data_IF_538382925083
#
_entry.id   IF_538382925083
#
_cell.length_a   1.000
_cell.length_b   1.000
_cell.length_c   1.000
_cell.angle_alpha   90.00
_cell.angle_beta   90.00
_cell.angle_gamma   90.00
#
_symmetry.space_group_name_H-M   'P 1'
#
loop_
_entity.id
_entity.type
_entity.pdbx_description
1 polymer ?
#
# COMPACT_ATOMS: atom_id res chain seq x y z
N UNK A 1 3.34 26.27 1.19
CA UNK A 1 3.97 26.19 2.55
C UNK A 1 3.75 26.82 3.71
N UNK A 2 2.51 27.52 3.98
CA UNK A 2 1.89 27.51 5.88
C UNK A 2 1.15 26.58 5.81
N UNK A 3 1.36 25.42 5.22
CA UNK A 3 1.47 23.96 6.17
C UNK A 3 1.94 22.96 6.43
N UNK A 4 3.67 23.27 6.02
CA UNK A 4 4.91 22.71 6.31
C UNK A 4 5.53 23.64 7.28
N UNK A 5 5.03 25.16 7.25
CA UNK A 5 5.74 26.37 8.43
C UNK A 5 4.56 26.20 9.80
N UNK A 6 3.18 25.96 9.96
CA UNK A 6 2.20 25.22 10.68
C UNK A 6 2.70 24.25 11.53
N UNK A 7 3.69 23.01 10.59
CA UNK A 7 3.75 21.57 10.83
C UNK A 7 5.57 21.80 11.65
N UNK A 8 6.06 22.83 11.49
CA UNK A 8 7.63 22.58 12.34
C UNK A 8 7.75 23.37 13.14
N UNK A 9 6.88 23.95 13.61
CA UNK A 9 6.34 24.19 14.64
C UNK A 9 5.53 23.69 15.83
N UNK A 10 5.01 22.37 15.56
CA UNK A 10 4.02 21.37 16.01
C UNK A 10 5.11 20.10 15.91
N UNK A 11 5.74 19.92 15.09
CA UNK A 11 7.13 18.99 15.07
C UNK A 11 8.36 19.28 16.67
N UNK A 12 8.45 20.43 16.40
CA UNK A 12 9.30 20.82 18.00
C UNK A 12 8.82 20.26 19.05
N UNK A 13 7.17 20.43 19.43
CA UNK A 13 6.78 20.38 20.57
C UNK A 13 6.11 18.73 20.42
N UNK A 14 6.32 17.67 19.58
CA UNK A 14 6.44 16.27 19.29
C UNK A 14 7.17 15.70 20.22
N UNK A 15 7.38 14.85 21.04
CA UNK A 15 8.05 13.59 21.85
C UNK A 15 8.91 12.93 20.75
N UNK A 16 10.60 12.42 20.82
CA UNK A 16 11.01 11.98 20.18
C UNK A 16 10.94 10.76 19.96
N UNK A 17 10.51 9.99 20.09
CA UNK A 17 9.96 8.52 19.68
C UNK A 17 8.96 8.81 18.43
N UNK A 18 7.99 9.66 18.48
CA UNK A 18 7.03 10.06 17.40
C UNK A 18 7.55 10.62 16.58
N UNK A 19 8.49 11.66 16.90
CA UNK A 19 9.15 12.53 15.62
C UNK A 19 10.08 11.49 15.15
N UNK A 20 10.65 10.98 15.88
CA UNK A 20 11.43 9.77 14.62
C UNK A 20 10.66 8.48 13.71
N UNK A 21 9.62 7.93 14.17
CA UNK A 21 8.87 7.63 13.31
C UNK A 21 8.26 8.06 12.63
N UNK A 22 7.63 9.05 12.43
CA UNK A 22 6.93 10.26 11.70
C UNK A 22 8.13 10.36 10.35
N UNK A 23 9.36 10.69 10.78
CA UNK A 23 10.43 11.35 9.98
C UNK A 23 10.95 9.76 9.06
N UNK A 24 10.98 8.48 9.57
CA UNK A 24 11.12 7.25 8.88
C UNK A 24 9.59 7.05 8.50
N UNK A 25 8.95 7.20 8.65
CA UNK A 25 7.49 7.01 7.60
C UNK A 25 7.73 8.19 6.30
N UNK A 26 7.88 9.28 6.00
CA UNK A 26 8.11 10.13 5.19
C UNK A 26 9.36 9.60 4.40
N UNK A 27 10.28 9.38 4.86
CA UNK A 27 11.48 8.36 4.32
C UNK A 27 11.06 7.40 3.24
N UNK A 28 9.96 6.03 4.08
CA UNK A 28 9.17 5.43 3.58
C UNK A 28 8.33 5.63 1.98
N UNK A 29 7.87 6.92 2.68
CA UNK A 29 6.96 7.43 1.63
C UNK A 29 7.25 8.01 -0.08
N UNK A 30 8.95 8.47 0.51
CA UNK A 30 10.13 9.00 -0.65
C UNK A 30 10.79 7.67 -1.42
N UNK A 31 11.16 6.67 -0.69
CA UNK A 31 11.35 5.45 -1.12
C UNK A 31 10.35 5.01 -2.45
N UNK A 32 8.77 4.77 -1.74
CA UNK A 32 7.95 4.57 -2.47
C UNK A 32 7.72 5.20 -4.04
N UNK A 33 7.92 6.29 -3.39
CA UNK A 33 7.57 6.97 -4.79
C UNK A 33 8.76 6.57 -5.67
N UNK A 34 10.44 7.12 -5.75
CA UNK A 34 11.42 6.47 -6.17
C UNK A 34 11.44 4.91 -6.95
N UNK A 35 11.11 4.18 -6.10
CA UNK A 35 10.46 2.17 -6.23
C UNK A 35 9.45 2.23 -7.53
N UNK A 36 8.37 3.35 -7.22
CA UNK A 36 7.09 3.28 -8.84
C UNK A 36 7.67 4.34 -9.74
N UNK A 37 8.57 5.24 -9.45
CA UNK A 37 9.55 5.47 -10.95
C UNK A 37 9.93 4.40 -11.51
N UNK A 38 10.75 3.71 -10.60
CA UNK A 38 11.79 2.84 -11.45
C UNK A 38 10.68 1.44 -12.23
N UNK A 39 9.78 0.99 -11.21
CA UNK A 39 9.02 -0.13 -12.01
C UNK A 39 7.80 0.67 -13.53
N UNK A 40 7.32 1.86 -13.07
CA UNK A 40 6.89 2.33 -14.15
C UNK A 40 7.99 2.86 -15.25
N UNK A 41 8.66 3.38 -15.25
CA UNK A 41 10.21 3.39 -15.71
C UNK A 41 10.15 2.43 -16.62
N UNK A 42 10.17 1.74 -15.68
CA UNK A 42 10.84 0.30 -16.60
C UNK A 42 9.67 -0.25 -17.50
N UNK A 43 8.45 -0.12 -17.16
CA UNK A 43 7.53 -0.62 -17.80
C UNK A 43 7.02 0.16 -19.35
N UNK A 44 7.43 1.73 -18.67
CA UNK A 44 7.05 2.53 -19.97
C UNK A 44 8.85 2.33 -21.27
N UNK A 45 10.04 2.08 -20.22
CA UNK A 45 10.82 2.10 -21.65
C UNK A 45 10.77 0.39 -22.27
N UNK A 46 10.15 -0.38 -22.11
CA UNK A 46 9.86 -1.85 -22.62
C UNK A 46 8.67 -1.62 -23.61
N UNK A 47 7.54 -1.00 -23.32
CA UNK A 47 6.36 -0.63 -24.00
C UNK A 47 7.25 0.78 -24.84
N UNK A 48 8.36 0.96 -25.22
CA UNK A 48 8.60 2.14 -25.74
C UNK A 48 9.58 1.24 -26.91
N UNK A 49 10.25 0.35 -26.77
CA UNK A 49 10.93 -0.61 -27.43
C UNK A 49 9.79 -1.40 -28.76
N UNK A 50 10.53 -1.06 -30.00
CA UNK A 50 9.69 -2.21 -31.20
C UNK A 50 10.11 -2.92 -31.12
N UNK A 51 9.94 -4.13 -30.75
CA UNK A 51 10.08 -5.62 -31.01
C UNK A 51 9.51 -6.08 -32.38
N UNK A 52 10.21 -7.04 -33.11
CA UNK A 52 9.58 -7.56 -34.23
C UNK A 52 8.99 -9.13 -34.15
N UNK A 53 9.51 -9.89 -32.79
CA UNK A 53 8.43 -10.91 -32.61
C UNK A 53 7.99 -10.59 -30.99
N UNK A 54 7.07 -10.78 -30.88
CA UNK A 54 6.12 -11.04 -29.29
C UNK A 54 7.03 -11.41 -28.27
N UNK A 55 7.88 -12.62 -28.22
CA UNK A 55 8.58 -13.22 -27.52
C UNK A 55 9.81 -12.28 -27.12
N UNK A 56 10.44 -11.48 -27.96
CA UNK A 56 11.42 -10.71 -27.50
C UNK A 56 11.02 -9.56 -25.80
N UNK A 57 9.58 -9.56 -25.77
CA UNK A 57 9.56 -8.51 -25.07
C UNK A 57 9.24 -8.99 -23.33
N UNK A 58 9.40 -10.55 -23.65
CA UNK A 58 9.42 -11.59 -22.04
C UNK A 58 10.95 -10.68 -21.07
N UNK A 59 10.29 -10.79 -19.66
CA UNK A 59 11.84 -10.28 -19.24
C UNK A 59 11.89 -12.05 -18.54
N UNK A 60 12.78 -12.03 -17.71
CA UNK A 60 13.08 -13.44 -16.71
C UNK A 60 12.47 -12.38 -15.37
N UNK A 61 11.36 -13.77 -14.94
CA UNK A 61 10.85 -13.68 -13.52
C UNK A 61 11.61 -13.16 -12.56
N UNK A 62 12.95 -13.50 -12.18
CA UNK A 62 13.73 -12.56 -11.09
C UNK A 62 13.40 -11.38 -11.05
N UNK A 63 13.89 -10.95 -12.52
CA UNK A 63 14.21 -9.32 -12.87
C UNK A 63 12.50 -8.64 -12.48
N UNK A 64 11.53 -9.19 -12.89
CA UNK A 64 10.06 -8.68 -12.67
C UNK A 64 9.87 -8.76 -11.16
N UNK A 65 9.81 -10.11 -10.79
CA UNK A 65 9.78 -10.22 -9.07
C UNK A 65 10.35 -9.39 -8.47
N UNK A 66 11.70 -8.95 -8.63
CA UNK A 66 12.48 -8.17 -7.64
C UNK A 66 12.12 -6.83 -7.16
N UNK A 67 11.83 -6.03 -8.90
CA UNK A 67 11.21 -5.14 -9.10
C UNK A 67 9.78 -4.67 -8.83
N UNK A 68 9.14 -5.55 -8.34
CA UNK A 68 7.70 -5.28 -7.64
C UNK A 68 7.90 -5.80 -6.39
N UNK A 69 8.48 -6.76 -5.71
CA UNK A 69 9.21 -7.02 -4.41
C UNK A 69 9.54 -5.75 -3.97
N UNK A 70 10.39 -4.71 -4.50
CA UNK A 70 10.58 -3.68 -3.88
C UNK A 70 9.86 -2.48 -3.88
N UNK A 71 8.63 -2.27 -4.82
CA UNK A 71 7.81 -1.48 -4.23
C UNK A 71 6.85 -2.15 -3.30
N UNK A 72 6.80 -3.27 -3.44
CA UNK A 72 5.88 -3.80 -2.22
C UNK A 72 6.78 -3.85 -0.75
N UNK A 73 7.87 -3.78 -0.48
CA UNK A 73 8.15 -3.41 0.64
C UNK A 73 8.49 -2.27 1.10
N UNK A 74 8.81 -1.23 0.03
CA UNK A 74 7.74 0.38 0.42
C UNK A 74 6.53 0.26 0.97
N UNK A 75 5.49 -0.19 0.34
CA UNK A 75 4.14 -0.13 0.19
C UNK A 75 4.05 -0.87 1.96
N UNK A 76 4.88 -2.06 2.28
CA UNK A 76 4.68 -2.48 3.68
C UNK A 76 5.69 -1.84 4.95
N UNK A 77 6.50 -1.32 4.72
CA UNK A 77 7.49 -0.09 5.38
C UNK A 77 6.53 0.87 5.51
N UNK A 78 5.85 1.64 4.95
CA UNK A 78 4.84 2.96 4.96
C UNK A 78 3.86 1.85 6.02
N UNK A 79 3.22 1.33 5.51
CA UNK A 79 1.95 0.75 6.43
C UNK A 79 2.14 0.09 7.74
N UNK A 80 3.40 -0.43 7.87
CA UNK A 80 3.42 -1.01 8.75
C UNK A 80 4.32 0.07 9.85
N UNK A 81 4.55 1.23 9.37
CA UNK A 81 5.26 2.95 10.21
C UNK A 81 3.93 3.43 11.03
N UNK A 82 2.94 3.19 9.81
CA UNK A 82 1.35 3.77 10.61
C UNK A 82 0.88 3.59 11.96
N UNK A 83 1.17 1.73 11.74
CA UNK A 83 0.82 0.89 12.94
C UNK A 83 1.71 1.25 13.97
N UNK A 84 3.26 1.32 13.75
CA UNK A 84 4.20 1.60 14.80
C UNK A 84 3.89 3.12 15.37
N UNK A 85 3.34 4.35 14.50
CA UNK A 85 2.76 5.39 15.38
C UNK A 85 0.97 5.08 16.00
N UNK A 86 0.32 4.68 15.20
CA UNK A 86 -0.78 4.25 16.24
C UNK A 86 -0.53 3.75 17.77
N UNK A 87 0.49 2.49 17.68
CA UNK A 87 1.21 1.92 19.01
C UNK A 87 1.81 2.83 20.05
N UNK A 88 2.81 4.00 19.62
CA UNK A 88 2.98 4.45 20.25
C UNK A 88 2.85 5.92 20.76
N UNK A 89 1.75 6.08 19.79
CA UNK A 89 0.82 7.51 20.66
C UNK A 89 -0.40 6.73 21.21
N UNK A 90 -0.65 5.13 21.61
CA UNK A 90 -0.97 4.53 22.84
C UNK A 90 -0.55 4.44 23.80
N UNK A 91 0.59 4.08 23.59
CA UNK A 91 1.25 3.95 25.18
C UNK A 91 1.44 5.35 25.36
N UNK A 92 1.30 6.20 24.52
CA UNK A 92 1.74 7.79 24.99
C UNK A 92 0.20 7.95 25.68
N UNK A 93 -0.72 7.62 25.24
CA UNK A 93 -2.47 7.37 25.83
C UNK A 93 -2.60 6.80 27.36
N UNK A 94 -2.27 5.60 27.51
CA UNK A 94 -2.03 4.93 28.37
C UNK A 94 -1.61 5.60 29.36
N UNK A 95 0.11 5.59 29.18
CA UNK A 95 1.13 6.11 30.32
C UNK A 95 0.99 7.39 30.49
N UNK A 96 0.30 8.07 30.05
CA UNK A 96 0.43 9.82 29.82
C UNK A 96 1.12 10.04 31.16
N UNK A 97 0.79 10.38 32.32
CA UNK A 97 1.30 10.43 33.77
C UNK A 97 3.08 10.30 33.50
N UNK A 98 3.30 8.83 33.27
CA UNK A 98 4.73 8.20 33.29
C UNK A 98 5.97 8.93 32.05
N UNK A 99 5.15 8.76 31.22
CA UNK A 99 6.12 8.92 29.44
C UNK A 99 6.85 9.83 29.35
N UNK A 100 6.82 10.71 29.74
CA UNK A 100 7.68 11.88 29.91
C UNK A 100 9.25 11.71 30.72
N UNK A 101 8.75 11.33 31.86
CA UNK A 101 9.95 10.54 32.98
C UNK A 101 10.17 9.42 31.80
N UNK A 102 10.02 8.85 31.10
CA UNK A 102 10.68 7.34 30.71
C UNK A 102 11.09 7.45 29.21
N UNK A 103 12.04 8.02 29.28
CA UNK A 103 12.76 8.26 27.35
C UNK A 103 13.01 6.56 27.10
N UNK A 104 12.11 6.05 27.16
CA UNK A 104 11.89 4.71 26.88
C UNK A 104 12.71 4.24 24.84
N UNK A 105 13.41 3.99 24.75
CA UNK A 105 13.45 4.19 23.60
C UNK A 105 13.61 2.52 22.57
N UNK A 106 13.67 1.70 23.77
CA UNK A 106 13.38 0.46 23.10
C UNK A 106 12.16 -0.14 22.81
N UNK A 107 11.28 0.32 22.88
CA UNK A 107 9.76 0.24 22.44
C UNK A 107 10.19 0.79 20.58
N UNK A 108 10.78 1.98 20.33
CA UNK A 108 11.04 2.72 19.16
C UNK A 108 11.92 1.60 18.51
N UNK A 109 13.09 1.35 18.75
CA UNK A 109 13.47 0.06 18.25
C UNK A 109 13.08 -0.94 17.75
N UNK A 110 12.04 -1.35 18.46
CA UNK A 110 11.68 -3.26 18.71
C UNK A 110 10.38 -2.68 17.26
N UNK A 111 9.51 -1.69 17.25
CA UNK A 111 8.74 -1.14 16.19
C UNK A 111 9.56 -1.45 14.88
N UNK A 112 10.60 -0.44 14.64
CA UNK A 112 11.24 -0.47 13.80
C UNK A 112 11.47 -1.86 13.16
N UNK A 113 12.81 -2.82 13.73
CA UNK A 113 12.79 -4.19 13.43
C UNK A 113 11.49 -4.56 13.15
N UNK A 114 10.54 -4.93 13.61
CA UNK A 114 9.17 -5.23 13.42
C UNK A 114 8.49 -4.90 12.07
N UNK A 115 8.92 -3.42 11.86
CA UNK A 115 8.71 -2.93 10.59
C UNK A 115 9.27 -3.98 9.51
N UNK A 116 10.78 -3.53 9.48
CA UNK A 116 11.44 -4.48 8.58
C UNK A 116 10.79 -5.78 8.61
N UNK A 117 11.30 -6.49 9.38
CA UNK A 117 10.54 -8.03 9.57
C UNK A 117 9.65 -8.66 8.64
N UNK A 118 8.73 -7.60 9.33
CA UNK A 118 7.15 -7.30 8.30
C UNK A 118 7.36 -7.78 6.76
N UNK A 119 8.14 -6.74 6.01
CA UNK A 119 7.91 -5.93 4.79
C UNK A 119 9.27 -7.05 4.08
N UNK A 120 9.90 -7.69 4.55
CA UNK A 120 11.11 -8.41 4.03
C UNK A 120 10.35 -9.89 4.11
N UNK A 121 9.95 -9.93 5.42
CA UNK A 121 9.44 -11.90 5.07
C UNK A 121 8.35 -12.13 4.10
N UNK A 122 7.12 -10.90 3.77
CA UNK A 122 6.31 -11.25 3.07
C UNK A 122 6.30 -11.46 1.72
N UNK A 123 7.18 -10.73 1.11
CA UNK A 123 8.03 -10.72 -0.58
C UNK A 123 8.47 -12.06 -0.62
N UNK A 124 9.62 -12.41 0.75
CA UNK A 124 11.02 -12.71 0.49
C UNK A 124 10.61 -14.53 0.72
N UNK A 125 10.03 -14.38 2.02
CA UNK A 125 9.56 -15.78 2.71
C UNK A 125 7.83 -16.72 2.04
N UNK A 126 6.79 -15.61 2.24
CA UNK A 126 5.69 -15.86 1.99
C UNK A 126 5.13 -16.11 0.59
N UNK A 127 5.55 -15.41 -0.42
CA UNK A 127 5.21 -14.69 -1.95
C UNK A 127 6.49 -16.33 -2.96
N UNK A 128 8.15 -16.09 -2.57
CA UNK A 128 8.94 -16.65 -2.98
C UNK A 128 8.56 -18.08 -3.03
N UNK A 129 8.02 -18.95 -2.70
CA UNK A 129 7.71 -20.23 -2.85
C UNK A 129 6.73 -20.89 -3.46
N UNK A 130 5.63 -19.60 -4.07
CA UNK A 130 4.64 -19.99 -4.61
C UNK A 130 5.11 -18.96 -6.24
N UNK A 131 6.50 -18.99 -6.35
CA UNK A 131 6.00 -18.20 -7.80
C UNK A 131 6.87 -19.34 -8.60
N UNK A 132 6.58 -19.13 -10.21
CA UNK A 132 7.01 -19.90 -11.03
C UNK A 132 7.91 -19.11 -11.81
N UNK A 133 9.13 -19.85 -11.09
CA UNK A 133 10.37 -19.07 -11.84
C UNK A 133 10.98 -19.80 -13.32
N UNK A 134 10.09 -20.69 -14.10
CA UNK A 134 10.27 -20.80 -15.38
C UNK A 134 9.38 -19.67 -16.29
N UNK A 135 8.39 -19.69 -15.66
CA UNK A 135 7.65 -18.67 -16.83
C UNK A 135 7.74 -17.58 -17.11
N UNK A 136 8.14 -16.79 -17.93
CA UNK A 136 8.86 -15.18 -18.23
C UNK A 136 7.83 -14.52 -18.14
N UNK A 137 8.00 -13.42 -17.51
CA UNK A 137 7.06 -12.28 -17.21
C UNK A 137 6.97 -10.96 -18.76
N UNK A 138 6.00 -10.09 -18.58
CA UNK A 138 5.27 -9.62 -19.14
C UNK A 138 5.50 -8.14 -18.87
N UNK A 139 5.97 -8.16 -17.44
CA UNK A 139 5.97 -6.84 -16.85
C UNK A 139 6.81 -7.35 -15.19
N UNK A 140 6.96 -5.99 -14.81
CA UNK A 140 7.01 -6.12 -13.35
C UNK A 140 5.68 -6.46 -12.55
N UNK A 141 6.12 -8.42 -12.00
CA UNK A 141 4.61 -8.55 -11.28
C UNK A 141 5.05 -9.23 -10.02
N UNK A 142 4.58 -9.17 -8.95
CA UNK A 142 4.85 -10.66 -7.90
C UNK A 142 3.41 -11.41 -8.05
N UNK A 143 2.58 -11.62 -9.27
CA UNK A 143 1.55 -12.24 -9.46
C UNK A 143 1.95 -13.37 -10.20
N UNK A 144 1.46 -14.37 -10.12
CA UNK A 144 1.84 -15.46 -11.14
C UNK A 144 0.36 -16.83 -10.91
N UNK A 145 0.58 -17.48 -12.02
CA UNK A 145 -1.17 -18.11 -11.69
C UNK A 145 -1.22 -18.79 -10.31
N UNK A 146 0.07 -19.94 -9.94
CA UNK A 146 -0.12 -20.59 -8.64
C UNK A 146 0.14 -19.26 -7.50
N UNK A 147 0.00 -18.29 -7.33
CA UNK A 147 0.35 -17.47 -6.52
C UNK A 147 -0.75 -16.61 -6.57
N UNK A 148 -1.84 -16.53 -7.52
CA UNK A 148 -2.76 -15.42 -7.40
C UNK A 148 -3.84 -15.24 -6.07
N UNK A 149 -4.06 -16.36 -5.68
CA UNK A 149 -5.23 -16.42 -4.41
C UNK A 149 -4.25 -16.18 -3.55
N UNK A 150 -3.06 -16.40 -3.12
CA UNK A 150 -2.26 -15.78 -1.94
C UNK A 150 -1.89 -14.34 -1.76
N UNK A 151 -1.93 -14.06 -3.43
CA UNK A 151 -1.80 -12.43 -3.34
C UNK A 151 -3.19 -11.50 -3.04
N UNK A 152 -4.35 -12.23 -3.53
CA UNK A 152 -5.45 -11.79 -3.69
C UNK A 152 -6.33 -11.72 -1.86
N UNK A 153 -5.83 -12.79 -1.26
CA UNK A 153 -5.95 -12.59 0.18
C UNK A 153 -4.95 -12.14 0.73
N UNK A 154 -3.72 -11.48 0.56
CA UNK A 154 -2.68 -10.11 1.07
C UNK A 154 -3.40 -9.12 1.03
N UNK A 155 -4.18 -8.73 -0.45
CA UNK A 155 -4.33 -7.44 -1.04
C UNK A 155 -5.63 -7.33 -0.10
N UNK A 156 -6.57 -8.48 0.22
CA UNK A 156 -7.93 -7.88 0.94
C UNK A 156 -7.22 -7.89 2.17
N UNK A 157 -6.47 -8.47 3.15
CA UNK A 157 -6.57 -8.57 4.45
C UNK A 157 -5.23 -7.21 4.78
N UNK A 158 -4.46 -6.60 3.44
CA UNK A 158 -3.69 -4.96 3.55
C UNK A 158 -5.00 -4.08 3.58
N UNK A 159 -5.69 -4.19 2.90
CA UNK A 159 -6.85 -2.61 2.77
C UNK A 159 -7.70 -2.90 4.27
N UNK A 160 -7.67 -4.23 4.51
CA UNK A 160 -8.85 -4.30 5.64
C UNK A 160 -7.82 -3.69 6.47
N UNK A 161 -6.47 -4.08 6.87
CA UNK A 161 -5.40 -3.66 8.15
C UNK A 161 -5.90 -1.87 8.02
N UNK A 162 -5.53 -1.28 6.58
CA UNK A 162 -5.44 0.03 7.02
C UNK A 162 -6.71 1.07 7.35
N UNK A 163 -8.33 0.14 7.06
CA UNK A 163 -9.24 0.94 7.43
C UNK A 163 -9.57 0.01 8.91
N UNK A 164 -8.88 -0.17 9.58
CA UNK A 164 -8.93 -0.72 11.17
C UNK A 164 -8.23 0.18 11.56
N UNK A 165 -6.77 0.25 10.77
CA UNK A 165 -5.88 1.62 11.81
C UNK A 165 -6.31 2.74 11.14
N UNK A 166 -7.19 3.05 10.57
CA UNK A 166 -7.75 4.52 10.50
C UNK A 166 -8.81 4.50 11.15
N UNK A 167 -9.75 3.41 11.63
CA UNK A 167 -11.07 4.13 12.63
C UNK A 167 -10.09 3.46 14.27
N UNK A 168 -9.16 3.22 14.08
CA UNK A 168 -8.77 2.64 15.26
C UNK A 168 -8.08 4.41 15.87
N UNK A 169 -7.21 4.75 14.88
CA UNK A 169 -6.50 6.14 15.48
C UNK A 169 -7.57 7.16 15.46
N UNK A 170 -9.16 7.18 15.02
CA UNK A 170 -10.01 8.08 15.02
C UNK A 170 -10.55 8.17 16.69
N UNK A 171 -10.54 6.64 16.52
CA UNK A 171 -10.62 6.44 18.20
C UNK A 171 -10.34 7.05 19.35
N UNK A 172 -8.76 6.47 19.36
CA UNK A 172 -7.77 6.96 20.11
C UNK A 172 -7.66 8.64 20.06
N UNK A 173 -8.14 9.63 19.26
CA UNK A 173 -8.62 10.97 18.77
C UNK A 173 -9.48 11.56 19.88
N UNK A 174 -10.60 10.46 20.05
CA UNK A 174 -11.85 10.50 20.00
C UNK A 174 -11.72 10.48 21.82
N UNK A 175 -10.61 9.26 22.56
CA UNK A 175 -9.99 9.07 23.89
C UNK A 175 -9.48 10.35 23.83
N UNK A 176 -8.44 11.15 23.67
CA UNK A 176 -8.01 11.70 24.14
C UNK A 176 -8.94 12.95 24.50
N UNK A 177 -9.69 13.29 23.44
CA UNK A 177 -10.88 14.09 23.27
C UNK A 177 -11.25 14.27 24.90
N UNK A 178 -11.64 13.40 25.14
CA UNK A 178 -12.65 13.22 25.74
C UNK A 178 -11.92 13.29 27.42
N UNK A 179 -10.47 12.41 27.70
CA UNK A 179 -9.96 12.57 28.81
C UNK A 179 -9.72 14.21 28.95
N UNK A 180 -9.26 14.79 27.76
CA UNK A 180 -9.43 16.55 27.76
C UNK A 180 -10.00 17.03 28.71
N UNK A 181 -11.59 16.31 28.13
CA UNK A 181 -12.42 17.38 28.98
C UNK A 181 -12.87 16.87 30.37
N UNK A 182 -12.60 15.56 30.58
CA UNK A 182 -12.48 15.19 32.02
C UNK A 182 -11.54 15.99 32.91
N UNK A 183 -10.41 15.78 32.49
CA UNK A 183 -9.33 16.68 33.08
C UNK A 183 -9.48 17.83 33.63
N UNK A 184 -10.17 19.23 32.44
CA UNK A 184 -10.41 20.31 32.43
C UNK A 184 -11.71 20.59 34.07
N UNK A 185 -12.32 19.61 33.64
CA UNK A 185 -13.70 19.66 34.21
C UNK A 185 -13.22 19.27 35.89
N UNK A 186 -12.28 18.47 36.09
CA UNK A 186 -12.23 17.70 37.59
C UNK A 186 -11.31 18.83 38.67
N UNK A 187 -10.33 19.30 38.14
CA UNK A 187 -9.65 20.53 39.42
C UNK A 187 -8.30 21.32 38.13
N UNK A 188 -8.66 22.01 39.24
CA UNK A 188 -7.24 23.14 39.14
C UNK A 188 -6.08 22.61 39.84
N UNK A 189 -6.01 21.68 40.65
CA UNK A 189 -5.57 20.40 40.56
C UNK A 189 -4.75 19.54 40.00
N UNK A 190 -4.86 19.26 38.48
CA UNK A 190 -4.45 18.50 37.45
C UNK A 190 -2.99 19.19 37.24
N UNK A 191 -1.85 18.29 36.96
CA UNK A 191 -0.26 18.81 37.52
C UNK A 191 -0.23 19.15 35.35
N UNK A 192 0.62 20.05 35.49
CA UNK A 192 0.51 20.93 33.96
C UNK A 192 1.29 19.55 32.86
N UNK A 193 2.12 19.07 33.52
CA UNK A 193 2.27 17.91 32.81
C UNK A 193 1.28 17.16 31.71
N UNK A 194 0.54 16.83 32.97
CA UNK A 194 -0.80 15.70 32.37
C UNK A 194 -1.13 16.17 31.26
N UNK A 195 -1.80 17.89 31.50
CA UNK A 195 -2.51 18.94 30.59
C UNK A 195 -1.42 18.69 29.28
N UNK A 196 -0.59 19.30 29.15
CA UNK A 196 0.61 19.60 28.01
C UNK A 196 0.40 17.88 27.57
N UNK A 197 0.78 16.83 28.06
CA UNK A 197 0.54 15.09 27.51
C UNK A 197 -0.67 15.04 26.23
N UNK A 198 -1.49 15.51 27.21
CA UNK A 198 -2.77 15.08 26.84
C UNK A 198 -3.05 16.46 24.89
N UNK A 199 -2.48 17.50 25.59
CA UNK A 199 -3.05 18.42 24.23
C UNK A 199 -1.89 18.06 23.10
N UNK A 200 -0.29 17.37 23.50
CA UNK A 200 0.47 17.06 22.39
C UNK A 200 0.13 15.92 22.36
N UNK A 201 -0.26 14.87 22.31
CA UNK A 201 -1.33 13.51 21.47
C UNK A 201 -2.24 13.78 21.05
N UNK A 202 -3.35 14.97 21.48
CA UNK A 202 -4.17 15.59 20.40
C UNK A 202 -3.77 16.29 19.26
N UNK A 203 -2.25 16.83 19.36
CA UNK A 203 -1.91 17.49 18.21
C UNK A 203 -0.96 16.44 17.62
N UNK A 204 -0.37 15.77 17.97
CA UNK A 204 0.02 14.53 17.28
C UNK A 204 -0.76 13.58 16.42
N UNK A 205 -1.76 13.50 16.91
CA UNK A 205 -2.72 12.66 16.28
C UNK A 205 -3.40 13.45 15.13
N UNK A 206 -3.90 14.84 14.94
CA UNK A 206 -4.34 15.71 14.23
C UNK A 206 -3.34 15.98 12.92
N UNK A 207 -2.01 15.38 13.51
CA UNK A 207 -1.10 15.98 12.17
C UNK A 207 -1.21 14.14 11.63
N UNK A 208 -1.08 13.13 12.15
CA UNK A 208 -1.32 11.65 11.55
C UNK A 208 -2.41 11.66 10.93
N UNK A 209 -3.63 12.27 11.24
CA UNK A 209 -5.00 11.91 10.70
C UNK A 209 -5.30 11.86 8.86
N UNK A 210 -4.19 13.74 8.77
CA UNK A 210 -4.61 13.86 7.38
C UNK A 210 -3.59 13.02 6.60
N UNK A 211 -2.46 12.20 6.81
CA UNK A 211 -1.74 11.47 6.21
C UNK A 211 -2.27 9.92 6.02
N UNK A 212 -2.58 9.52 6.93
CA UNK A 212 -3.55 8.49 7.08
C UNK A 212 -4.57 8.26 5.26
N UNK A 213 -5.55 9.86 5.76
CA UNK A 213 -5.79 9.84 4.29
C UNK A 213 -5.55 9.93 3.21
N UNK A 214 -4.85 10.34 3.16
CA UNK A 214 -3.71 10.80 1.91
C UNK A 214 -3.34 8.87 1.29
N UNK A 215 -2.95 8.48 2.32
CA UNK A 215 -2.30 7.26 2.50
C UNK A 215 -3.19 6.03 1.89
N UNK A 216 -4.56 6.38 2.55
CA UNK A 216 -5.48 5.45 2.26
C UNK A 216 -6.74 5.64 0.46
N UNK A 217 -6.60 7.14 0.54
CA UNK A 217 -6.82 6.95 -0.97
C UNK A 217 -6.08 7.09 -2.02
N UNK A 218 -4.62 6.81 -1.66
CA UNK A 218 -3.68 6.58 -2.57
C UNK A 218 -3.86 5.22 -2.90
N UNK A 219 -3.82 4.81 -1.90
CA UNK A 219 -3.84 3.10 -2.25
C UNK A 219 -5.11 2.25 -2.32
N UNK A 220 -6.08 2.94 -1.83
CA UNK A 220 -7.80 3.04 -2.50
C UNK A 220 -8.04 3.03 -4.02
N UNK A 221 -7.64 4.16 -4.09
CA UNK A 221 -7.66 4.70 -5.76
C UNK A 221 -6.37 3.81 -6.84
N UNK A 222 -5.32 2.98 -6.06
CA UNK A 222 -4.49 2.17 -7.38
C UNK A 222 -5.24 0.89 -7.11
N UNK A 223 -6.01 0.82 -6.43
CA UNK A 223 -6.69 -0.85 -6.19
C UNK A 223 -7.66 -1.14 -7.03
N UNK A 224 -8.56 -0.10 -6.69
CA UNK A 224 -9.91 0.26 -7.96
C UNK A 224 -8.86 0.45 -9.09
N UNK A 225 -8.33 1.41 -9.40
CA UNK A 225 -8.07 1.45 -10.62
C UNK A 225 -7.23 -0.15 -11.66
N UNK A 226 -6.46 -0.75 -10.39
CA UNK A 226 -5.88 -2.09 -11.18
C UNK A 226 -7.30 -2.90 -11.07
N UNK A 227 -8.37 -3.05 -10.38
CA UNK A 227 -9.69 -3.64 -11.01
C UNK A 227 -10.34 -3.20 -11.72
N UNK A 228 -10.50 -1.83 -12.14
CA UNK A 228 -11.14 -1.20 -13.68
C UNK A 228 -10.35 -1.47 -15.06
N UNK A 229 -8.79 -1.84 -14.34
CA UNK A 229 -7.94 -2.54 -15.68
C UNK A 229 -8.28 -3.60 -15.86
N UNK A 230 -7.78 -4.39 -15.05
CA UNK A 230 -8.71 -6.05 -15.41
C UNK A 230 -9.90 -6.16 -16.16
N UNK A 231 -10.80 -5.26 -15.02
CA UNK A 231 -12.78 -5.68 -16.09
C UNK A 231 -12.54 -5.17 -16.78
N UNK A 232 -11.55 -3.78 -17.50
CA UNK A 232 -11.74 -3.51 -18.98
C UNK A 232 -11.36 -4.10 -19.88
N UNK A 233 -9.91 -5.03 -19.42
CA UNK A 233 -9.05 -6.27 -20.15
C UNK A 233 -9.89 -7.35 -20.41
N UNK A 234 -10.76 -7.97 -19.23
CA UNK A 234 -11.53 -8.93 -19.59
C UNK A 234 -12.65 -8.93 -20.61
N UNK A 235 -13.34 -7.14 -20.62
CA UNK A 235 -14.14 -7.31 -21.33
C UNK A 235 -13.83 -7.26 -22.90
N UNK A 236 -12.46 -6.60 -23.40
CA UNK A 236 -11.99 -6.10 -24.59
C UNK A 236 -11.53 -7.66 -24.76
N UNK A 237 -11.20 -8.78 -24.10
CA UNK A 237 -10.61 -9.92 -24.36
C UNK A 237 -11.83 -10.38 -25.07
N UNK A 238 -12.74 -10.76 -24.23
CA UNK A 238 -13.88 -11.26 -24.33
C UNK A 238 -14.96 -10.61 -25.94
N UNK A 239 -14.74 -9.22 -26.53
CA UNK A 239 -14.70 -9.29 -27.25
C UNK A 239 -14.20 -9.71 -28.57
N UNK A 240 -12.68 -9.70 -28.41
CA UNK A 240 -12.08 -10.25 -29.68
C UNK A 240 -12.44 -11.49 -29.27
N UNK A 241 -12.41 -12.36 -28.93
CA UNK A 241 -12.83 -14.13 -28.52
C UNK A 241 -14.33 -14.54 -29.45
N UNK A 242 -15.45 -12.62 -29.21
CA UNK A 242 -16.39 -13.04 -30.16
C UNK A 242 -16.22 -13.02 -31.75
N UNK A 243 -15.58 -12.00 -31.68
CA UNK A 243 -14.92 -11.55 -33.07
C UNK A 243 -14.42 -12.49 -33.73
N UNK A 244 -13.42 -13.02 -33.37
CA UNK A 244 -13.01 -14.82 -34.04
C UNK A 244 -13.98 -15.26 -34.75
N UNK A 245 -14.00 -16.02 -33.39
CA UNK A 245 -15.26 -17.11 -33.75
C UNK A 245 -16.71 -16.37 -34.84
N UNK A 246 -17.10 -15.06 -34.69
CA UNK A 246 -18.22 -14.94 -35.22
C UNK A 246 -17.28 -14.82 -37.07
N UNK A 247 -15.90 -14.54 -37.35
CA UNK A 247 -15.64 -14.64 -38.65
C UNK A 247 -15.15 -15.66 -38.63
N UNK A 248 -15.04 -16.63 -38.19
CA UNK A 248 -14.78 -18.41 -38.34
C UNK A 248 -16.15 -18.66 -38.95
N UNK A 249 -17.38 -18.49 -38.03
CA UNK A 249 -18.55 -18.53 -38.29
C UNK A 249 -19.24 -18.34 -39.71
N UNK A 250 -19.01 -17.04 -40.00
CA UNK A 250 -18.92 -16.51 -41.60
C UNK A 250 -18.40 -17.45 -42.41
N UNK A 251 -16.65 -17.47 -42.47
CA UNK A 251 -16.16 -18.66 -42.94
C UNK A 251 -16.85 -19.78 -43.07
N UNK A 252 -17.36 -20.26 -42.60
CA UNK A 252 -17.84 -21.83 -42.68
C UNK A 252 -19.13 -21.91 -43.34
N UNK A 253 -19.93 -20.69 -43.14
CA UNK A 253 -21.31 -20.02 -43.61
C UNK A 253 -21.03 -20.04 -45.51
N UNK A 254 -19.90 -19.53 -45.97
CA UNK A 254 -19.22 -18.94 -47.50
C UNK A 254 -18.86 -20.42 -47.63
N UNK A 255 -18.35 -21.43 -47.22
CA UNK A 255 -17.75 -22.12 -47.54
C UNK A 255 -18.40 -23.58 -47.57
N UNK A 256 -19.85 -23.43 -46.98
CA UNK A 256 -21.03 -24.28 -47.52
C UNK A 256 -22.05 -24.07 -48.75
N UNK A 257 -22.00 -22.48 -49.03
CA UNK A 257 -22.23 -21.96 -50.40
C UNK A 257 -21.50 -22.25 -51.71
N UNK A 258 -20.38 -22.91 -51.50
CA UNK A 258 -19.50 -23.22 -52.98
C UNK A 258 -19.48 -24.58 -52.64
N UNK A 259 -19.71 -25.71 -51.83
CA UNK A 259 -19.64 -27.09 -52.14
C UNK A 259 -21.23 -27.30 -52.26
N UNK A 260 -22.37 -26.51 -52.28
CA UNK A 260 -23.61 -27.03 -52.91
C UNK A 260 -23.29 -26.59 -54.31
N UNK A 261 -22.69 -25.13 -54.79
CA UNK A 261 -22.67 -24.97 -56.21
C UNK A 261 -21.92 -25.97 -56.97
N UNK A 262 -20.97 -27.06 -56.13
CA UNK A 262 -20.20 -27.92 -57.06
C UNK A 262 -20.89 -29.05 -57.01
N UNK A 263 -21.83 -29.14 -56.23
CA UNK A 263 -22.92 -30.85 -57.00
C UNK A 263 -23.53 -30.68 -57.28
N UNK A 264 -24.17 -29.70 -58.48
CA UNK A 264 -25.18 -29.28 -59.13
C UNK A 264 -24.55 -28.93 -60.34
N UNK A 265 -23.52 -29.59 -60.76
CA UNK A 265 -22.64 -29.61 -62.25
C UNK A 265 -22.48 -30.96 -62.67
#
# INVERSE_FOLDING_TARGET
MAFVLRNSQLHRRLHGNAKLLCILHYIWTIGLCIAYIINYGFNLIQLSMSFSNPCEYLIPTSLSFNLAATVMIFILLQMTSMIALAIERTVATIRYEKYENEKNIILLILLIILQFAVSFLIPYVYLIPSTNWEQPAVGPSLVTDDNLEKNQIFTIAFIVSELVVTIYIYALRYLNYYRRKAVRKWNSQSGLSTRYQLDENIRALNLIVPLIWLQFIFNFTTAVMVYIIVAVGFILFFFEFYSSKMSEHRKKMNGIDEVRVFSMI
#
